data_IF_747326140128
#
_entry.id   IF_747326140128
#
_cell.length_a   1.000
_cell.length_b   1.000
_cell.length_c   1.000
_cell.angle_alpha   90.00
_cell.angle_beta   90.00
_cell.angle_gamma   90.00
#
_symmetry.space_group_name_H-M   'P 1'
#
loop_
_entity.id
_entity.type
_entity.pdbx_description
1 polymer ?
#
# COMPACT_ATOMS: atom_id res chain seq x y z
N UNK A 1 -11.18 7.79 -13.27
CA UNK A 1 -11.73 6.79 -12.12
C UNK A 1 -11.58 7.35 -10.80
N UNK A 2 -11.91 6.70 -10.09
CA UNK A 2 -12.04 7.13 -8.32
C UNK A 2 -10.75 7.13 -8.17
N UNK A 3 -10.09 7.82 -7.39
CA UNK A 3 -8.72 8.14 -6.49
C UNK A 3 -8.85 7.26 -5.75
N UNK A 4 -10.17 6.88 -4.79
CA UNK A 4 -10.05 5.43 -4.08
C UNK A 4 -9.63 3.97 -4.99
N UNK A 5 -9.85 3.82 -5.69
CA UNK A 5 -9.44 2.48 -6.50
C UNK A 5 -8.00 2.32 -6.63
N UNK A 6 -7.26 3.76 -6.41
CA UNK A 6 -5.71 3.41 -5.90
C UNK A 6 -5.18 3.57 -4.75
N UNK A 7 -6.20 3.04 -3.59
CA UNK A 7 -5.68 3.07 -2.28
C UNK A 7 -6.13 1.60 -2.38
N UNK A 8 -5.28 0.51 -2.22
CA UNK A 8 -5.84 -0.89 -2.02
C UNK A 8 -6.89 -0.94 -0.60
N UNK A 9 -6.91 -1.94 -0.24
CA UNK A 9 -8.01 -2.46 0.73
C UNK A 9 -7.12 -2.62 2.05
N UNK A 10 -5.84 -3.08 1.73
CA UNK A 10 -4.70 -3.45 2.70
C UNK A 10 -3.81 -2.27 2.95
N UNK A 11 -3.75 -1.14 2.28
CA UNK A 11 -2.87 0.18 2.71
C UNK A 11 -1.68 0.79 1.45
N UNK A 12 -1.84 -0.60 0.80
CA UNK A 12 -0.34 -0.03 -0.45
C UNK A 12 -1.32 1.12 -1.78
N UNK A 13 -0.48 2.03 -2.23
CA UNK A 13 -0.73 3.09 -2.87
C UNK A 13 -0.64 2.52 -4.65
N UNK A 14 -1.72 1.97 -5.53
CA UNK A 14 -1.40 1.34 -6.51
C UNK A 14 -0.79 1.96 -7.62
N UNK A 15 -1.19 3.56 -7.50
CA UNK A 15 -1.08 4.30 -8.25
C UNK A 15 0.82 4.26 -8.37
N UNK A 16 1.66 3.66 -7.68
CA UNK A 16 3.25 3.63 -7.40
C UNK A 16 3.03 2.67 -8.02
N UNK A 17 2.61 1.17 -8.57
CA UNK A 17 2.86 0.14 -8.79
C UNK A 17 3.14 0.07 -10.92
N UNK A 18 4.62 -0.54 -11.11
CA UNK A 18 4.83 -0.23 -12.49
C UNK A 18 3.78 -0.98 -13.46
N UNK A 19 2.99 -1.94 -13.08
CA UNK A 19 1.58 -2.60 -13.59
C UNK A 19 0.98 -1.64 -13.70
N UNK A 20 0.68 -0.35 -13.28
CA UNK A 20 -0.36 0.80 -13.18
C UNK A 20 0.33 1.35 -13.96
N UNK A 21 1.31 2.35 -13.63
CA UNK A 21 1.87 3.65 -14.07
C UNK A 21 2.01 3.45 -15.57
N UNK A 22 3.56 2.48 -15.71
CA UNK A 22 4.43 2.18 -16.91
C UNK A 22 3.47 1.31 -17.60
N UNK A 23 3.01 0.04 -17.65
CA UNK A 23 2.37 -0.82 -18.79
C UNK A 23 1.16 -0.82 -18.87
N UNK A 24 -0.16 -0.16 -17.75
CA UNK A 24 -1.44 -0.29 -17.86
C UNK A 24 -1.95 -1.38 -18.15
N UNK A 25 -1.57 -2.33 -17.59
CA UNK A 25 -1.75 -3.80 -17.65
C UNK A 25 -2.64 -4.02 -16.15
N UNK A 26 -2.47 -2.96 -15.20
CA UNK A 26 -3.75 -3.37 -14.02
C UNK A 26 -4.43 -2.10 -13.52
N UNK A 27 -5.25 -2.32 -12.95
CA UNK A 27 -6.06 -0.87 -13.17
C UNK A 27 -6.16 -0.63 -11.76
N UNK A 28 -5.77 -1.46 -10.75
CA UNK A 28 -5.85 -1.11 -9.16
C UNK A 28 -6.69 -2.17 -8.60
N UNK A 29 -5.92 -2.38 -7.28
CA UNK A 29 -7.23 -3.23 -6.11
C UNK A 29 -8.36 -3.18 -6.30
N UNK A 30 -8.90 -2.36 -6.79
CA UNK A 30 -10.12 -1.90 -6.35
C UNK A 30 -11.26 -2.51 -7.49
N UNK A 31 -10.16 -1.99 -8.83
CA UNK A 31 -10.64 -2.07 -10.11
C UNK A 31 -10.65 -3.27 -11.17
N UNK A 32 -9.47 -3.99 -10.59
CA UNK A 32 -9.15 -5.27 -11.22
C UNK A 32 -9.62 -6.08 -10.72
N UNK A 33 -9.39 -7.62 -11.11
CA UNK A 33 -10.12 -9.00 -11.07
C UNK A 33 -8.83 -9.65 -10.37
N UNK A 34 -7.66 -9.29 -10.29
CA UNK A 34 -6.28 -10.03 -9.74
C UNK A 34 -6.60 -10.28 -9.01
N UNK A 35 -7.40 -11.05 -7.56
CA UNK A 35 -7.21 -11.19 -6.31
C UNK A 35 -7.07 -12.44 -6.12
N UNK A 36 -7.02 -13.24 -6.99
CA UNK A 36 -7.31 -14.74 -6.41
C UNK A 36 -6.35 -15.81 -5.99
N UNK A 37 -5.13 -15.10 -5.56
CA UNK A 37 -4.35 -15.43 -4.66
C UNK A 37 -4.41 -14.43 -3.57
N UNK A 38 -4.53 -13.24 -3.61
CA UNK A 38 -5.10 -12.29 -2.61
C UNK A 38 -5.75 -12.48 -1.38
N UNK A 39 -4.98 -13.14 -0.20
CA UNK A 39 -5.45 -13.27 1.36
C UNK A 39 -6.39 -12.61 1.53
N UNK A 40 -5.28 -11.43 2.07
CA UNK A 40 -5.73 -10.15 2.33
C UNK A 40 -7.37 -9.43 1.71
N UNK A 41 -7.36 -9.19 0.59
CA UNK A 41 -8.46 -8.88 -0.39
C UNK A 41 -9.47 -9.70 0.02
N UNK A 42 -8.97 -11.18 -0.06
CA UNK A 42 -10.40 -11.98 0.03
C UNK A 42 -10.67 -11.67 1.57
N UNK A 43 -9.76 -11.59 3.13
CA UNK A 43 -10.66 -11.76 3.93
C UNK A 43 -11.20 -10.25 4.61
N UNK A 44 -10.48 -9.30 3.82
CA UNK A 44 -11.47 -7.60 4.20
C UNK A 44 -12.37 -7.52 3.08
N UNK A 45 -12.55 -7.28 2.17
CA UNK A 45 -13.26 -7.41 0.60
C UNK A 45 -14.69 -8.23 1.12
N UNK A 46 -14.17 -9.47 0.30
CA UNK A 46 -14.96 -10.78 -0.36
C UNK A 46 -15.72 -11.15 1.09
N UNK A 47 -14.69 -11.50 2.18
CA UNK A 47 -15.54 -12.05 3.21
C UNK A 47 -15.88 -11.45 4.59
N UNK A 48 -15.23 -10.11 4.83
CA UNK A 48 -15.09 -8.86 6.09
C UNK A 48 -16.33 -7.82 5.64
N UNK A 49 -16.75 -8.11 4.09
CA UNK A 49 -17.57 -6.73 3.43
C UNK A 49 -17.39 -5.25 3.92
N UNK A 50 -15.71 -5.03 4.02
CA UNK A 50 -15.03 -3.98 4.36
C UNK A 50 -14.12 -3.35 3.38
N UNK A 51 -14.57 -1.91 3.50
CA UNK A 51 -13.73 -1.40 2.07
C UNK A 51 -11.78 -1.15 2.87
N UNK A 52 -11.97 -1.01 3.88
CA UNK A 52 -10.11 -0.64 4.42
C UNK A 52 -10.15 -2.11 5.27
N UNK A 53 -9.16 -2.43 5.64
CA UNK A 53 -8.44 -3.41 6.90
C UNK A 53 -8.70 -2.78 8.20
N UNK A 54 -8.55 -1.64 7.91
CA UNK A 54 -8.69 -0.70 9.18
C UNK A 54 -10.09 -0.86 9.93
N UNK A 55 -10.95 -0.88 9.50
CA UNK A 55 -12.48 -1.24 9.59
C UNK A 55 -12.70 -2.19 10.37
N UNK A 56 -11.52 -3.48 9.95
CA UNK A 56 -11.82 -4.68 11.45
C UNK A 56 -11.57 -4.55 12.80
N UNK A 57 -12.14 -4.77 13.55
CA UNK A 57 -11.77 -5.38 14.72
C UNK A 57 -10.50 -5.73 15.96
N UNK A 58 -10.45 -6.75 14.58
CA UNK A 58 -8.96 -7.08 14.57
C UNK A 58 -7.93 -6.51 14.79
N UNK A 59 -8.03 -4.87 13.89
CA UNK A 59 -6.73 -4.21 12.99
C UNK A 59 -5.63 -3.52 14.26
N UNK A 60 -4.70 -3.58 13.83
CA UNK A 60 -3.92 -4.21 13.08
C UNK A 60 -3.98 -6.26 13.51
N UNK A 61 -4.44 -6.96 12.25
CA UNK A 61 -4.15 -8.31 12.23
C UNK A 61 -3.18 -9.19 12.23
N UNK A 62 -2.84 -10.08 12.42
CA UNK A 62 -1.50 -11.03 12.68
C UNK A 62 -1.54 -10.90 11.08
N UNK A 63 -2.29 -11.30 10.24
CA UNK A 63 -1.89 -11.34 8.86
C UNK A 63 -1.91 -10.13 8.47
N UNK A 64 -1.98 -8.77 8.42
CA UNK A 64 -1.32 -7.82 7.71
C UNK A 64 -0.06 -7.60 8.49
N UNK A 65 0.01 -7.96 9.87
CA UNK A 65 1.16 -7.60 10.40
C UNK A 65 2.26 -8.87 9.84
N UNK A 66 2.09 -9.67 9.57
CA UNK A 66 2.84 -10.77 8.69
C UNK A 66 3.55 -10.34 7.41
N UNK A 67 2.32 -9.44 6.62
CA UNK A 67 2.25 -8.98 5.45
C UNK A 67 3.16 -8.06 5.40
N UNK A 68 3.05 -6.88 6.54
CA UNK A 68 4.18 -5.62 6.44
C UNK A 68 5.41 -6.37 6.85
N UNK A 69 6.25 -7.14 8.03
CA UNK A 69 7.03 -7.41 8.32
C UNK A 69 7.79 -8.74 7.11
N UNK A 70 7.35 -8.37 6.21
CA UNK A 70 8.24 -9.19 5.19
C UNK A 70 9.75 -8.45 4.84
N UNK A 71 10.95 -9.30 4.81
CA UNK A 71 12.15 -8.65 5.02
C UNK A 71 12.20 -7.39 5.69
N UNK A 72 11.88 -7.76 7.06
CA UNK A 72 12.65 -6.49 7.60
C UNK A 72 13.94 -5.60 7.50
N UNK A 73 13.88 -4.48 7.41
CA UNK A 73 15.23 -4.05 6.98
C UNK A 73 15.91 -3.58 5.55
N UNK A 74 14.69 -4.26 4.63
CA UNK A 74 14.98 -4.32 3.10
C UNK A 74 14.08 -3.07 2.14
N UNK A 75 14.82 -2.19 1.95
CA UNK A 75 14.24 -1.55 1.55
C UNK A 75 13.39 -1.79 -0.29
N UNK A 76 13.52 -2.53 -0.58
CA UNK A 76 12.49 -2.96 -1.40
C UNK A 76 11.22 -3.86 -1.02
N UNK A 77 10.98 -3.66 0.41
CA UNK A 77 9.88 -4.28 0.88
C UNK A 77 9.08 -2.91 1.35
N UNK A 78 9.82 -1.60 1.50
CA UNK A 78 9.22 -0.46 1.97
C UNK A 78 7.93 -0.26 2.20
N UNK A 79 6.92 -0.38 0.83
CA UNK A 79 5.88 -0.66 0.11
C UNK A 79 5.19 -1.07 1.38
N UNK A 80 5.56 -2.41 1.89
CA UNK A 80 4.62 -3.35 2.79
C UNK A 80 4.91 -2.75 4.34
N UNK A 81 6.01 -2.26 5.02
CA UNK A 81 6.62 -2.20 6.03
C UNK A 81 5.64 -0.77 6.15
N UNK A 82 5.22 -0.14 5.57
CA UNK A 82 4.44 0.81 5.88
C UNK A 82 2.98 0.95 5.62
N UNK A 83 2.54 -0.30 5.54
CA UNK A 83 0.92 -0.56 5.13
C UNK A 83 -0.61 -0.15 5.73
N UNK A 84 0.21 -0.25 7.21
CA UNK A 84 -0.35 -0.18 8.46
C UNK A 84 -0.55 1.27 8.89
N UNK A 85 0.97 2.09 8.71
CA UNK A 85 0.69 3.68 9.02
C UNK A 85 -0.18 4.02 7.57
N UNK A 86 0.19 3.73 6.74
CA UNK A 86 -0.94 4.14 5.53
C UNK A 86 -2.58 4.12 5.64
N UNK A 87 -2.63 3.08 6.65
CA UNK A 87 -4.53 2.74 6.68
C UNK A 87 -4.83 3.63 7.79
N UNK A 88 -4.06 3.16 9.10
CA UNK A 88 -4.12 4.79 9.78
C UNK A 88 -4.24 5.73 9.36
N UNK A 89 -3.32 6.21 8.07
CA UNK A 89 -3.40 7.63 7.61
C UNK A 89 -4.72 7.81 6.99
N UNK A 90 -4.95 6.66 6.22
CA UNK A 90 -6.29 7.06 5.36
C UNK A 90 -7.30 7.54 6.42
N UNK A 91 -7.37 6.16 7.16
CA UNK A 91 -8.58 6.40 8.75
C UNK A 91 -8.79 8.00 9.07
N UNK A 92 -6.76 8.38 9.20
CA UNK A 92 -7.78 9.84 10.02
C UNK A 92 -7.63 11.12 9.07
N UNK A 93 -7.37 11.13 7.53
CA UNK A 93 -7.26 12.62 6.97
C UNK A 93 -8.43 11.95 5.53
N UNK A 94 -9.04 10.61 5.26
CA UNK A 94 -9.49 10.29 4.47
C UNK A 94 -8.69 10.00 2.84
N UNK A 95 -9.61 8.80 2.57
CA UNK A 95 -8.63 8.15 1.75
C UNK A 95 -8.35 9.35 0.05
N UNK A 96 -9.47 10.78 -0.02
CA UNK A 96 -8.69 11.55 -1.06
C UNK A 96 -7.64 12.21 -0.45
N UNK A 97 -6.94 12.78 0.38
CA UNK A 97 -6.12 13.18 1.14
C UNK A 97 -5.17 12.51 1.13
N UNK A 98 -5.22 11.25 1.39
CA UNK A 98 -3.84 10.06 1.45
C UNK A 98 -3.78 10.17 0.31
N UNK A 99 -4.25 9.83 -0.94
CA UNK A 99 -3.81 9.64 -2.63
C UNK A 99 -2.82 10.89 -3.44
N UNK A 100 -3.69 11.78 -2.37
CA UNK A 100 -3.02 13.31 -2.99
C UNK A 100 -1.20 13.44 -2.39
N UNK A 101 -1.72 13.24 -1.01
CA UNK A 101 -0.08 13.27 0.15
C UNK A 101 0.63 11.54 -0.84
N UNK A 102 0.01 10.45 -1.10
CA UNK A 102 0.86 9.36 -1.52
C UNK A 102 1.28 10.12 -3.19
N UNK A 103 0.85 10.74 -3.84
CA UNK A 103 1.04 10.78 -4.99
C UNK A 103 2.44 11.85 -4.70
N UNK A 104 2.16 12.90 -4.10
CA UNK A 104 3.57 13.65 -4.05
C UNK A 104 4.77 12.83 -3.65
N UNK A 105 4.57 11.55 -2.50
CA UNK A 105 5.82 11.47 -2.23
C UNK A 105 6.35 10.05 -3.50
N UNK A 106 5.27 10.02 -4.06
CA UNK A 106 6.19 8.74 -5.36
C UNK A 106 6.87 9.66 -6.26
N UNK A 107 5.89 10.97 -6.59
CA UNK A 107 6.69 12.00 -7.26
C UNK A 107 8.05 12.31 -7.17
N UNK A 108 8.48 12.26 -5.59
CA UNK A 108 9.14 12.88 -4.53
C UNK A 108 10.29 11.67 -4.59
N UNK A 109 10.76 10.80 -4.90
CA UNK A 109 10.42 9.55 -4.51
C UNK A 109 11.03 8.81 -3.28
N UNK A 110 9.79 9.20 -2.28
CA UNK A 110 9.91 8.51 -0.92
C UNK A 110 8.57 7.63 -1.03
N UNK A 111 8.33 7.01 -2.29
CA UNK A 111 7.90 6.15 -1.83
C UNK A 111 7.09 5.34 -3.11
N UNK A 112 8.09 3.87 -3.43
CA UNK A 112 8.55 3.20 -4.73
C UNK A 112 7.55 1.42 -4.62
N UNK A 113 6.79 1.15 -5.61
CA UNK A 113 6.57 -0.65 -5.30
C UNK A 113 7.79 -1.04 -6.57
N UNK A 114 8.43 -1.74 -5.38
CA UNK A 114 10.19 -2.44 -6.19
C UNK A 114 10.78 -1.52 -6.38
N UNK A 115 11.33 -0.59 -5.37
CA UNK A 115 12.44 0.47 -5.53
C UNK A 115 12.56 1.78 -6.25
N UNK A 116 11.95 1.76 -7.27
CA UNK A 116 12.10 2.68 -8.40
C UNK A 116 10.62 3.63 -8.42
N UNK A 117 11.01 4.84 -8.58
CA UNK A 117 9.71 5.63 -8.54
C UNK A 117 9.85 5.97 -10.69
N UNK A 118 8.80 6.80 -11.07
CA UNK A 118 8.62 6.78 -12.64
C UNK A 118 9.81 7.43 -13.17
N UNK A 119 10.64 8.27 -12.67
CA UNK A 119 11.80 9.41 -13.17
C UNK A 119 12.90 8.58 -12.71
N UNK A 120 12.57 7.03 -12.28
CA UNK A 120 13.44 6.47 -12.60
C UNK A 120 14.65 6.45 -10.72
N UNK A 121 14.71 7.52 -10.39
CA UNK A 121 15.09 7.76 -8.84
C UNK A 121 14.37 6.27 -8.05
N UNK A 122 15.38 6.02 -6.75
CA UNK A 122 15.34 5.06 -5.79
C UNK A 122 14.40 5.42 -4.53
N UNK A 123 13.81 4.65 -4.04
CA UNK A 123 12.55 4.73 -2.76
C UNK A 123 13.81 5.25 -1.70
N UNK A 124 13.81 6.56 -1.16
CA UNK A 124 14.74 7.30 -0.72
C UNK A 124 13.88 6.76 0.95
N UNK A 125 12.82 6.65 0.96
CA UNK A 125 12.14 6.68 2.34
C UNK A 125 12.75 6.05 3.24
N UNK A 126 12.41 6.27 4.60
CA UNK A 126 13.09 5.61 5.88
C UNK A 126 12.22 4.56 5.85
N UNK A 127 12.61 3.09 6.19
CA UNK A 127 11.43 2.34 6.26
C UNK A 127 11.45 2.48 7.81
N UNK A 128 10.76 2.57 8.41
CA UNK A 128 9.93 2.50 9.69
C UNK A 128 10.52 1.24 10.39
N UNK A 129 10.84 0.25 9.85
CA UNK A 129 11.68 -1.19 9.87
C UNK A 129 13.01 -1.22 10.49
N UNK A 130 13.69 -0.17 9.87
CA UNK A 130 15.12 0.06 9.58
C UNK A 130 15.80 0.81 10.63
N UNK A 131 14.84 2.11 11.50
CA UNK A 131 15.35 2.93 12.88
C UNK A 131 14.48 2.27 13.95
N UNK A 132 14.65 0.66 14.04
CA UNK A 132 14.49 -0.12 15.47
C UNK A 132 16.24 -0.86 15.17
N UNK A 133 16.93 0.23 16.05
CA UNK A 133 18.24 -0.33 16.39
C UNK A 133 18.20 -1.34 17.54
N UNK A 134 18.82 -2.33 17.32
CA UNK A 134 19.11 -3.42 18.30
C UNK A 134 18.66 -3.06 19.63
#
# INVERSE_FOLDING_TARGET
MNKKDLASPCGIFCAACPRFYKYGICKGCRADTFHDACEIYDCCVRIGGMEFCFECNLFPCQRLKTFSNYHPGENFAHYRHIVIDNLLKIKEIGVENWYILMTQKFMQGEYGIQQRNPDGSFDISCCPCCNTTK
#
